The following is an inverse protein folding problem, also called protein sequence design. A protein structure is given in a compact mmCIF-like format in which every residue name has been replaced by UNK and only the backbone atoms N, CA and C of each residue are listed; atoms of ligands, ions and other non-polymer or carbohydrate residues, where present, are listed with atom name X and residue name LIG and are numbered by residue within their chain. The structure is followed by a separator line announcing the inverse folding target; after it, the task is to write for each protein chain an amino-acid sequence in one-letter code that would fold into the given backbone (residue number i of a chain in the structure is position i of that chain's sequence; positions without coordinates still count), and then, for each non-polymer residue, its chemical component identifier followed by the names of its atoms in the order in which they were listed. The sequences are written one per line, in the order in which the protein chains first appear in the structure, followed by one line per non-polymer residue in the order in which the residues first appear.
data_IF_013394296672
#
_entry.id   IF_013394296672
#
_cell.length_a   1.000
_cell.length_b   1.000
_cell.length_c   1.000
_cell.angle_alpha   90.00
_cell.angle_beta   90.00
_cell.angle_gamma   90.00
#
_symmetry.space_group_name_H-M   'P 1'
#
loop_
_entity.id
_entity.type
_entity.pdbx_description
1 polymer ?
#
# COMPACT_ATOMS: atom_id res chain seq x y z
N UNK A 1 -23.48 3.05 26.62
CA UNK A 1 -23.01 4.24 26.22
C UNK A 1 -21.27 3.92 26.36
N UNK A 2 -20.44 3.93 27.43
CA UNK A 2 -19.11 4.01 27.41
C UNK A 2 -18.66 2.28 26.75
N UNK A 3 -19.37 1.43 27.45
CA UNK A 3 -19.03 0.06 26.82
C UNK A 3 -18.79 -0.11 25.13
N UNK A 4 -19.75 0.81 24.71
CA UNK A 4 -20.15 0.72 23.12
C UNK A 4 -18.90 1.53 22.91
N UNK A 5 -18.39 2.62 23.00
CA UNK A 5 -17.56 3.68 22.75
C UNK A 5 -15.92 2.85 22.88
N UNK A 6 -16.16 2.21 23.94
CA UNK A 6 -14.78 1.58 23.70
C UNK A 6 -14.76 0.51 22.70
N UNK A 7 -15.73 -0.16 22.65
CA UNK A 7 -15.67 -1.48 22.01
C UNK A 7 -15.58 -0.85 20.43
N UNK A 8 -16.16 0.33 19.93
CA UNK A 8 -15.79 1.02 18.44
C UNK A 8 -14.42 1.95 18.41
N UNK A 9 -13.76 2.08 20.14
CA UNK A 9 -12.18 2.42 19.50
C UNK A 9 -11.44 1.26 19.37
N UNK A 10 -11.87 0.06 19.84
CA UNK A 10 -11.13 -0.82 20.02
C UNK A 10 -10.78 -1.94 18.85
N UNK A 11 -11.98 -1.68 17.66
CA UNK A 11 -11.69 -2.12 16.23
C UNK A 11 -11.45 -1.07 15.32
N UNK A 12 -11.59 0.51 15.76
CA UNK A 12 -11.23 0.91 14.96
C UNK A 12 -9.92 1.55 14.69
N UNK A 13 -9.09 1.23 15.61
CA UNK A 13 -7.65 1.31 16.21
C UNK A 13 -6.54 0.10 15.78
N UNK A 14 -7.24 -0.37 15.06
CA UNK A 14 -5.87 -1.92 14.82
C UNK A 14 -5.24 -1.53 13.28
N UNK A 15 -4.02 -1.19 14.29
CA UNK A 15 -2.82 -1.53 14.11
C UNK A 15 -1.29 -0.41 14.15
N UNK A 16 -1.85 0.66 13.03
CA UNK A 16 -0.83 2.02 12.93
C UNK A 16 -0.96 2.72 14.21
N UNK A 17 -2.24 3.37 14.30
CA UNK A 17 -2.30 4.56 15.31
C UNK A 17 -2.03 4.74 16.56
N UNK A 18 -2.21 2.68 17.04
CA UNK A 18 -1.67 2.37 18.95
C UNK A 18 -0.91 2.21 18.66
N UNK A 19 0.66 2.07 17.99
CA UNK A 19 1.79 2.50 18.28
C UNK A 19 2.28 3.83 18.58
N UNK A 20 1.91 4.35 17.83
CA UNK A 20 2.28 5.93 17.69
C UNK A 20 1.20 6.30 19.43
N UNK A 21 -0.35 6.47 19.33
CA UNK A 21 -0.67 6.91 20.15
C UNK A 21 -0.10 6.45 22.12
N UNK A 22 0.04 4.75 21.35
CA UNK A 22 0.75 4.43 22.96
C UNK A 22 2.85 4.91 22.85
N UNK A 23 3.42 5.19 21.80
CA UNK A 23 4.33 5.53 22.33
C UNK A 23 4.52 6.96 22.75
N UNK A 24 3.58 8.00 22.54
CA UNK A 24 3.02 8.96 22.90
C UNK A 24 2.57 9.21 24.49
N UNK A 25 1.58 8.26 24.64
CA UNK A 25 1.35 7.99 25.70
C UNK A 25 1.69 7.65 26.77
N UNK A 26 3.01 6.54 26.11
CA UNK A 26 4.49 6.15 27.50
C UNK A 26 5.38 7.17 27.16
N UNK A 27 5.37 8.00 26.64
CA UNK A 27 6.02 8.82 26.39
C UNK A 27 5.82 10.29 27.65
N UNK A 28 4.40 10.48 27.64
CA UNK A 28 3.79 11.16 28.42
C UNK A 28 3.82 10.63 30.03
N UNK A 29 3.64 9.56 30.22
CA UNK A 29 4.05 8.87 31.32
C UNK A 29 5.56 8.27 32.14
N UNK A 30 5.88 8.36 31.05
CA UNK A 30 7.51 8.31 31.58
C UNK A 30 8.30 9.51 31.62
N UNK A 31 7.75 10.55 30.92
CA UNK A 31 8.34 11.98 30.89
C UNK A 31 8.02 12.58 32.24
N UNK A 32 7.06 12.58 32.81
CA UNK A 32 6.87 12.92 33.86
C UNK A 32 7.43 12.50 34.93
N UNK A 33 7.45 11.85 35.56
CA UNK A 33 8.56 11.45 36.66
C UNK A 33 9.59 11.44 36.58
N UNK A 34 10.13 11.08 35.42
CA UNK A 34 11.47 11.76 34.97
C UNK A 34 11.76 13.36 35.08
N UNK A 35 10.85 14.26 34.77
CA UNK A 35 11.08 15.53 34.79
C UNK A 35 11.07 15.86 36.58
N UNK A 36 10.09 15.18 37.28
CA UNK A 36 10.10 15.55 38.58
C UNK A 36 11.36 15.35 38.60
N UNK A 37 11.90 14.33 38.87
CA UNK A 37 12.85 13.32 39.70
C UNK A 37 14.80 14.23 38.82
N UNK A 38 14.46 14.85 37.73
CA UNK A 38 15.15 15.67 36.72
C UNK A 38 15.51 17.47 37.89
N UNK A 39 14.07 17.20 38.34
CA UNK A 39 14.06 18.66 38.88
C UNK A 39 14.88 18.94 40.40
N UNK A 40 14.15 17.76 41.01
CA UNK A 40 14.65 17.04 42.70
C UNK A 40 16.35 17.13 42.51
N UNK A 41 16.97 16.83 41.27
CA UNK A 41 18.66 16.87 42.03
C UNK A 41 19.75 17.67 40.48
N UNK A 42 18.20 18.23 39.90
CA UNK A 42 19.31 19.65 39.29
C UNK A 42 20.63 19.77 39.24
N UNK A 43 20.85 20.10 40.50
CA UNK A 43 22.29 20.66 41.43
C UNK A 43 23.59 19.83 41.13
N UNK A 44 22.93 18.26 41.15
CA UNK A 44 23.81 17.15 41.46
C UNK A 44 24.43 16.74 40.07
N UNK A 45 25.73 16.71 40.14
CA UNK A 45 26.33 15.93 38.51
C UNK A 45 25.62 14.98 38.06
N UNK A 46 24.80 13.80 38.39
CA UNK A 46 23.94 12.78 38.69
C UNK A 46 22.58 13.49 37.88
N UNK A 47 21.61 14.66 38.56
CA UNK A 47 20.60 15.10 37.73
C UNK A 47 20.97 15.69 35.97
N UNK A 48 22.38 16.62 36.23
CA UNK A 48 22.46 17.20 34.84
C UNK A 48 23.09 15.84 33.74
N UNK A 49 23.28 14.86 34.15
CA UNK A 49 23.49 13.61 33.27
C UNK A 49 21.81 13.22 32.77
N UNK A 50 21.38 12.93 33.98
CA UNK A 50 19.86 12.70 33.97
C UNK A 50 18.79 13.37 32.68
N UNK A 51 19.15 14.78 32.61
CA UNK A 51 18.42 15.93 32.00
C UNK A 51 19.06 16.23 30.34
N UNK A 52 20.75 15.62 30.41
CA UNK A 52 20.87 15.70 29.09
C UNK A 52 20.25 13.96 28.77
N UNK A 53 20.41 13.11 29.20
CA UNK A 53 19.62 12.24 28.44
C UNK A 53 18.30 12.13 27.97
N UNK A 54 17.50 12.67 28.65
CA UNK A 54 16.36 12.66 28.46
C UNK A 54 15.86 13.66 27.49
N UNK A 55 16.86 14.87 27.24
CA UNK A 55 16.79 15.60 26.08
C UNK A 55 17.04 14.45 25.07
N UNK A 56 18.23 14.22 24.72
CA UNK A 56 18.52 13.40 24.09
C UNK A 56 17.20 11.98 23.53
N UNK A 57 16.67 11.77 24.39
CA UNK A 57 15.53 10.98 24.35
C UNK A 57 14.42 11.87 23.33
N UNK A 58 13.94 12.68 24.00
CA UNK A 58 13.48 13.47 22.94
C UNK A 58 13.46 14.50 21.56
N UNK A 59 15.24 14.51 21.85
CA UNK A 59 15.33 14.73 19.59
C UNK A 59 15.56 13.57 19.39
N UNK A 60 15.41 11.83 20.32
CA UNK A 60 15.75 10.75 19.17
C UNK A 60 13.77 10.60 18.79
N UNK A 61 12.73 11.02 19.77
CA UNK A 61 11.50 10.91 19.50
C UNK A 61 10.91 11.78 18.65
N UNK A 62 11.57 13.26 18.47
CA UNK A 62 11.56 14.39 17.10
C UNK A 62 11.72 13.93 16.09
N UNK A 63 13.05 12.93 16.43
CA UNK A 63 13.74 12.87 15.16
C UNK A 63 13.13 11.42 14.45
N UNK A 64 12.06 10.42 15.11
CA UNK A 64 11.46 9.09 15.05
C UNK A 64 10.20 10.07 14.52
N UNK A 65 9.47 10.92 14.93
CA UNK A 65 8.26 11.73 14.63
C UNK A 65 8.27 12.36 13.07
N UNK A 66 9.84 13.10 13.08
CA UNK A 66 10.38 14.07 11.53
C UNK A 66 11.00 12.91 10.62
N UNK A 67 10.45 11.78 10.95
CA UNK A 67 10.98 10.57 10.06
C UNK A 67 10.14 10.85 8.74
N UNK A 68 8.72 10.45 9.25
CA UNK A 68 7.82 10.79 7.93
C UNK A 68 6.97 12.42 8.49
N UNK A 69 6.78 12.99 7.23
CA UNK A 69 6.28 14.50 6.79
C UNK A 69 5.44 14.44 5.94
N UNK A 70 4.03 14.50 6.59
CA UNK A 70 2.99 14.63 5.35
C UNK A 70 3.56 15.42 4.87
N UNK A 71 2.94 15.26 3.37
CA UNK A 71 2.89 16.20 2.11
C UNK A 71 1.37 17.83 2.74
N UNK A 72 1.72 18.51 2.22
CA UNK A 72 1.06 20.16 2.02
C UNK A 72 0.01 19.49 1.09
N UNK A 73 -1.11 19.62 1.16
CA UNK A 73 -2.19 19.33 -0.05
C UNK A 73 -2.17 19.76 -0.83
N UNK A 74 -1.45 20.82 -1.44
CA UNK A 74 -1.23 21.21 -3.22
C UNK A 74 0.16 19.84 -3.53
N UNK A 75 0.87 19.47 -2.89
CA UNK A 75 1.62 18.50 -3.25
C UNK A 75 1.33 16.80 -3.44
N UNK A 76 -0.10 16.86 -2.30
CA UNK A 76 -0.98 15.77 -2.56
C UNK A 76 -1.29 15.28 -4.02
N UNK A 77 -2.48 17.13 -4.47
CA UNK A 77 -2.93 17.44 -5.69
C UNK A 77 -2.23 16.93 -6.91
N UNK A 78 -0.81 17.71 -6.31
CA UNK A 78 0.10 17.68 -7.82
C UNK A 78 0.53 16.30 -7.96
N UNK A 79 0.83 15.28 -6.87
CA UNK A 79 0.75 13.81 -7.27
C UNK A 79 0.11 12.66 -7.44
N UNK A 80 -0.96 13.02 -7.57
CA UNK A 80 -2.05 12.31 -8.01
C UNK A 80 -2.73 12.35 -9.00
N UNK A 81 -3.21 11.80 -10.34
CA UNK A 81 -3.64 11.73 -11.30
C UNK A 81 -4.64 10.44 -11.14
N UNK A 82 -6.40 10.63 -11.41
CA UNK A 82 -7.06 10.28 -11.99
C UNK A 82 -7.04 9.63 -13.37
N UNK A 83 -6.96 8.70 -13.81
CA UNK A 83 -7.39 7.90 -15.01
C UNK A 83 -9.03 7.84 -15.78
N UNK A 84 -10.04 8.67 -14.50
CA UNK A 84 -11.50 8.40 -14.73
C UNK A 84 -11.91 10.25 -14.16
N UNK A 85 -11.16 10.94 -15.03
CA UNK A 85 -11.21 12.62 -14.37
C UNK A 85 -12.31 13.03 -14.54
N UNK A 86 -13.07 12.45 -15.35
CA UNK A 86 -15.02 12.96 -15.94
C UNK A 86 -15.73 12.31 -14.81
N UNK A 87 -15.49 10.93 -14.17
CA UNK A 87 -16.35 10.79 -12.79
C UNK A 87 -15.87 10.81 -11.83
N UNK A 88 -14.60 10.93 -11.09
CA UNK A 88 -13.97 11.26 -9.81
C UNK A 88 -13.07 12.56 -10.37
N UNK A 89 -12.88 13.98 -9.21
CA UNK A 89 -12.22 14.41 -9.72
C UNK A 89 -11.41 14.50 -8.56
N UNK A 90 -9.98 14.73 -9.38
CA UNK A 90 -8.87 14.47 -8.68
C UNK A 90 -9.05 15.07 -7.28
N UNK A 91 -9.21 16.23 -6.96
CA UNK A 91 -9.47 16.87 -5.86
C UNK A 91 -10.17 15.44 -4.75
N UNK A 92 -11.52 15.19 -5.20
CA UNK A 92 -12.07 14.11 -4.55
C UNK A 92 -10.95 13.14 -3.80
N UNK A 93 -10.14 12.86 -4.94
CA UNK A 93 -9.08 11.62 -4.37
C UNK A 93 -7.91 12.11 -3.51
N UNK A 94 -7.94 13.33 -3.93
CA UNK A 94 -6.32 14.06 -3.25
C UNK A 94 -6.82 14.37 -1.71
N UNK A 95 -7.98 14.70 -1.88
CA UNK A 95 -8.56 15.04 0.01
C UNK A 95 -8.50 14.34 0.50
N UNK A 96 -9.42 13.04 -0.08
CA UNK A 96 -9.08 11.89 1.18
C UNK A 96 -7.91 11.10 1.24
N UNK A 97 -6.38 11.26 0.85
CA UNK A 97 -5.52 11.23 0.51
C UNK A 97 -4.61 11.94 1.59
N UNK A 98 -4.69 12.88 1.41
CA UNK A 98 -4.35 14.24 2.47
C UNK A 98 -5.00 14.29 4.28
N UNK A 99 -6.58 14.16 4.05
CA UNK A 99 -6.95 13.77 5.48
C UNK A 99 -6.54 12.74 5.99
N UNK A 100 -6.52 11.65 5.39
CA UNK A 100 -5.93 10.37 5.95
C UNK A 100 -4.60 10.02 6.01
N UNK A 101 -3.76 11.29 5.71
CA UNK A 101 -2.35 11.18 5.62
C UNK A 101 -1.78 9.74 5.15
N UNK A 102 -2.52 9.42 4.11
CA UNK A 102 -2.28 8.28 3.27
C UNK A 102 -0.78 8.67 2.56
N UNK A 103 -0.27 9.82 1.88
CA UNK A 103 1.13 9.77 1.04
C UNK A 103 1.64 11.11 1.82
N UNK A 104 2.59 10.69 2.33
CA UNK A 104 4.12 11.27 2.94
C UNK A 104 5.50 11.26 2.36
N UNK A 105 5.79 12.01 3.36
CA UNK A 105 7.71 12.31 2.85
C UNK A 105 8.46 10.95 3.73
N UNK A 106 9.11 9.99 2.91
CA UNK A 106 10.11 9.17 3.52
C UNK A 106 11.31 9.69 3.76
N UNK A 107 11.73 9.71 5.05
CA UNK A 107 13.19 10.26 4.80
C UNK A 107 14.21 9.14 5.47
N UNK A 108 13.47 8.00 5.08
CA UNK A 108 14.23 6.44 5.02
C UNK A 108 14.18 6.41 3.50
N UNK A 109 15.51 6.20 3.02
CA UNK A 109 15.66 5.66 1.48
C UNK A 109 15.10 4.41 1.10
N UNK A 110 14.59 4.03 0.94
CA UNK A 110 13.60 2.53 0.74
C UNK A 110 13.87 1.92 -0.44
N UNK A 111 14.00 1.00 -0.82
CA UNK A 111 14.39 0.47 -1.97
C UNK A 111 13.55 -1.16 -2.54
N UNK A 112 12.48 -1.06 -4.11
CA UNK A 112 12.58 -2.11 -4.37
C UNK A 112 13.11 -2.86 -5.05
N UNK A 113 13.67 -4.37 -4.87
CA UNK A 113 14.61 -4.99 -5.95
C UNK A 113 16.09 -5.03 -5.23
N UNK A 114 16.70 -5.36 -5.35
CA UNK A 114 18.51 -5.72 -4.95
C UNK A 114 19.48 -5.48 -6.02
N UNK A 115 18.56 -5.42 -7.50
CA UNK A 115 18.88 -5.65 -8.64
C UNK A 115 18.89 -3.63 -9.25
N UNK A 116 17.46 -3.08 -9.27
CA UNK A 116 17.12 -1.97 -10.04
C UNK A 116 17.67 -0.91 -9.13
N UNK A 117 17.76 -0.98 -7.32
CA UNK A 117 17.66 -0.08 -6.51
C UNK A 117 16.96 0.76 -6.65
N UNK A 118 15.46 1.10 -6.58
CA UNK A 118 14.58 1.95 -6.49
C UNK A 118 14.92 3.04 -5.31
N UNK A 119 14.67 4.30 -5.64
CA UNK A 119 14.29 4.64 -4.33
C UNK A 119 12.83 5.70 -4.72
N UNK A 120 12.28 5.78 -3.17
CA UNK A 120 11.01 6.06 -3.05
C UNK A 120 10.96 7.27 -2.17
N UNK A 121 11.36 8.79 -2.54
CA UNK A 121 11.28 9.50 -1.59
C UNK A 121 9.62 10.01 -0.80
N UNK A 122 8.57 9.40 -1.22
CA UNK A 122 7.48 9.57 -0.77
C UNK A 122 6.72 8.15 -0.68
N UNK A 123 6.40 8.21 0.57
CA UNK A 123 5.45 6.33 0.86
C UNK A 123 4.14 6.59 0.81
N UNK A 124 3.47 5.99 0.58
CA UNK A 124 1.51 5.83 0.15
C UNK A 124 1.13 4.80 0.79
N UNK A 125 0.35 4.51 1.13
CA UNK A 125 -0.22 3.39 2.38
C UNK A 125 -2.03 3.67 1.92
N UNK A 126 -2.78 2.29 1.65
CA UNK A 126 -3.78 2.38 1.69
C UNK A 126 -4.96 1.98 2.37
N UNK A 127 -4.11 1.32 3.04
CA UNK A 127 -5.13 0.99 4.38
C UNK A 127 -5.70 2.21 4.98
N UNK A 128 -5.19 3.68 5.16
CA UNK A 128 -5.59 4.59 5.76
C UNK A 128 -6.75 4.78 5.20
N UNK A 129 -6.79 4.82 3.48
CA UNK A 129 -7.77 5.72 2.55
C UNK A 129 -9.15 3.99 2.89
N UNK A 130 -8.43 2.80 2.63
CA UNK A 130 -9.70 1.77 3.21
C UNK A 130 -10.54 1.92 4.47
N UNK A 131 -9.98 2.24 5.49
CA UNK A 131 -10.23 2.39 7.05
C UNK A 131 -10.96 3.76 7.14
N UNK A 132 -10.57 4.59 6.95
CA UNK A 132 -10.74 5.96 7.53
C UNK A 132 -11.59 6.52 5.97
N UNK A 133 -11.89 6.09 5.20
CA UNK A 133 -12.64 6.86 4.69
C UNK A 133 -13.96 5.99 3.10
N UNK A 134 -14.23 5.14 4.35
CA UNK A 134 -15.62 4.48 3.04
C UNK A 134 -16.44 4.48 2.18
N UNK A 135 -16.38 5.81 2.17
CA UNK A 135 -17.30 6.58 0.79
C UNK A 135 -16.47 6.58 -0.33
N UNK A 136 -15.00 7.25 0.01
CA UNK A 136 -14.61 7.39 -1.17
C UNK A 136 -13.90 5.84 -1.76
N UNK A 137 -13.31 5.17 -1.28
CA UNK A 137 -12.85 3.46 -1.93
C UNK A 137 -14.23 3.10 -2.27
N UNK A 138 -15.51 2.64 -1.97
CA UNK A 138 -16.89 2.91 -2.51
C UNK A 138 -16.85 3.46 -3.93
N UNK A 139 -16.86 4.73 -4.04
CA UNK A 139 -16.90 5.33 -5.19
C UNK A 139 -15.56 4.87 -5.79
N UNK A 140 -14.96 4.97 -5.97
CA UNK A 140 -13.61 4.45 -6.29
C UNK A 140 -14.10 2.75 -7.22
N UNK A 141 -14.37 2.17 -6.32
CA UNK A 141 -14.81 1.09 -6.91
C UNK A 141 -15.85 1.18 -8.01
N UNK A 142 -16.52 1.70 -7.56
CA UNK A 142 -18.49 1.74 -8.63
C UNK A 142 -17.68 2.10 -9.69
N UNK A 143 -16.62 2.78 -9.86
CA UNK A 143 -15.93 3.78 -11.10
C UNK A 143 -15.41 2.92 -11.86
N UNK A 144 -14.58 2.11 -11.18
CA UNK A 144 -13.55 1.58 -12.06
C UNK A 144 -14.28 -0.16 -12.37
N UNK A 145 -15.39 -0.53 -11.62
CA UNK A 145 -16.29 -1.42 -12.04
C UNK A 145 -17.27 -1.34 -13.18
N UNK A 146 -17.40 0.42 -13.20
CA UNK A 146 -17.97 0.70 -15.10
C UNK A 146 -17.04 0.58 -15.60
N UNK A 147 -15.72 0.88 -15.76
CA UNK A 147 -14.63 0.88 -16.50
C UNK A 147 -14.39 -0.75 -16.90
N UNK A 148 -14.56 -1.87 -16.18
CA UNK A 148 -14.71 -3.36 -16.87
C UNK A 148 -15.83 -4.11 -17.35
N UNK A 149 -17.05 -2.98 -17.57
CA UNK A 149 -18.01 -3.11 -18.07
C UNK A 149 -17.88 -4.86 -18.99
N UNK A 150 -16.70 -4.85 -19.75
CA UNK A 150 -16.23 -6.03 -20.93
C UNK A 150 -16.85 -7.03 -19.79
N UNK A 151 -15.84 -7.41 -18.78
CA UNK A 151 -15.99 -8.50 -17.96
C UNK A 151 -17.11 -9.33 -18.17
N UNK A 152 -18.17 -9.03 -17.98
CA UNK A 152 -20.06 -9.58 -18.40
C UNK A 152 -20.10 -9.85 -19.87
N UNK A 153 -18.84 -9.78 -20.42
CA UNK A 153 -18.99 -10.37 -22.02
C UNK A 153 -18.03 -11.82 -21.87
N UNK A 154 -16.95 -11.91 -20.87
CA UNK A 154 -15.95 -12.89 -20.05
C UNK A 154 -17.20 -14.14 -19.91
N UNK A 155 -17.59 -13.39 -18.51
CA UNK A 155 -18.70 -13.94 -17.89
C UNK A 155 -19.79 -14.58 -18.92
N UNK A 156 -19.94 -14.44 -19.73
CA UNK A 156 -21.00 -14.39 -20.46
C UNK A 156 -20.70 -15.37 -21.45
N UNK A 157 -19.39 -15.48 -21.95
CA UNK A 157 -18.31 -15.72 -22.90
C UNK A 157 -17.88 -17.55 -22.41
N UNK A 158 -17.73 -17.67 -20.68
CA UNK A 158 -16.90 -18.59 -20.45
C UNK A 158 -17.48 -18.87 -18.62
N UNK A 159 -17.51 -20.50 -18.82
CA UNK A 159 -18.21 -21.00 -17.51
C UNK A 159 -17.00 -21.13 -16.73
N UNK A 160 -15.38 -21.16 -17.07
CA UNK A 160 -14.57 -21.36 -16.05
C UNK A 160 -13.73 -19.37 -16.12
N UNK A 161 -14.46 -18.04 -15.85
CA UNK A 161 -13.83 -17.37 -15.25
C UNK A 161 -13.83 -16.80 -13.83
N UNK A 162 -12.63 -16.48 -13.31
CA UNK A 162 -12.59 -16.36 -11.71
C UNK A 162 -12.31 -14.51 -11.70
N UNK A 163 -11.87 -14.23 -10.77
CA UNK A 163 -10.85 -13.07 -10.67
C UNK A 163 -9.89 -13.96 -9.71
N UNK A 164 -8.68 -13.20 -9.64
CA UNK A 164 -7.23 -13.63 -9.19
C UNK A 164 -6.77 -12.58 -8.34
N UNK A 165 -6.79 -12.66 -6.97
CA UNK A 165 -5.48 -11.35 -6.60
C UNK A 165 -4.40 -11.79 -5.76
N UNK A 166 -3.56 -11.09 -5.25
CA UNK A 166 -1.97 -11.92 -4.49
C UNK A 166 -2.40 -11.57 -2.91
N UNK A 167 -2.22 -13.03 -2.12
CA UNK A 167 -3.00 -12.51 -1.28
C UNK A 167 -2.47 -11.73 -0.09
N UNK A 168 -2.89 -10.23 0.10
CA UNK A 168 -2.41 -9.39 0.49
C UNK A 168 -3.58 -8.74 1.78
N UNK A 169 -3.64 -8.14 2.84
CA UNK A 169 -4.78 -7.83 3.63
C UNK A 169 -5.39 -6.25 2.32
N UNK A 170 -4.88 -5.65 2.14
CA UNK A 170 -5.46 -4.72 1.17
C UNK A 170 -6.11 -5.52 -0.25
N UNK A 171 -5.60 -5.96 -0.70
CA UNK A 171 -6.46 -6.97 -1.96
C UNK A 171 -7.29 -7.81 -1.41
N UNK A 172 -7.53 -8.18 -0.20
CA UNK A 172 -8.56 -8.95 0.08
C UNK A 172 -10.15 -7.77 0.29
N UNK A 173 -9.64 -6.40 0.71
CA UNK A 173 -10.48 -5.49 0.85
C UNK A 173 -10.88 -5.35 -0.73
N UNK A 174 -9.90 -5.16 -1.16
CA UNK A 174 -9.88 -4.58 -2.64
C UNK A 174 -11.25 -5.34 -3.30
N UNK A 175 -11.37 -6.68 -3.43
CA UNK A 175 -11.70 -7.72 -3.89
C UNK A 175 -13.22 -7.50 -3.40
N UNK A 176 -13.37 -7.50 -2.14
CA UNK A 176 -14.77 -7.62 -1.20
C UNK A 176 -15.41 -6.50 -2.01
N UNK A 177 -15.07 -4.97 -2.06
CA UNK A 177 -15.49 -3.86 -2.14
C UNK A 177 -15.38 -3.95 -3.81
N UNK A 178 -14.67 -4.44 -4.69
CA UNK A 178 -14.78 -4.61 -6.18
C UNK A 178 -15.62 -5.45 -6.51
N UNK A 179 -15.21 -6.60 -6.39
CA UNK A 179 -16.34 -7.87 -7.27
C UNK A 179 -17.49 -8.20 -6.50
N UNK A 180 -17.68 -8.39 -4.82
CA UNK A 180 -18.83 -8.64 -4.73
C UNK A 180 -20.05 -7.57 -4.46
N UNK A 181 -20.31 -6.35 -4.82
CA UNK A 181 -21.34 -5.74 -5.18
C UNK A 181 -21.59 -5.66 -6.87
N UNK A 182 -20.96 -5.54 -7.78
CA UNK A 182 -20.56 -5.23 -8.78
C UNK A 182 -20.86 -6.02 -10.09
N UNK A 183 -20.84 -7.08 -9.69
CA UNK A 183 -21.03 -8.10 -10.45
C UNK A 183 -21.77 -9.30 -10.45
N UNK A 184 -22.76 -10.01 -11.66
CA UNK A 184 -23.83 -10.20 -11.34
C UNK A 184 -23.64 -12.22 -10.64
N UNK A 185 -24.25 -13.00 -9.94
CA UNK A 185 -23.69 -14.22 -9.48
C UNK A 185 -22.76 -14.34 -8.60
N UNK A 186 -22.48 -15.61 -8.29
CA UNK A 186 -21.55 -15.86 -7.11
C UNK A 186 -20.06 -16.54 -7.95
N UNK A 187 -19.60 -15.19 -8.52
CA UNK A 187 -18.45 -15.13 -9.27
C UNK A 187 -17.06 -15.32 -8.26
N UNK A 188 -16.19 -16.63 -8.33
CA UNK A 188 -15.10 -17.07 -7.76
C UNK A 188 -14.26 -16.02 -7.82
N UNK A 189 -13.55 -15.88 -6.69
CA UNK A 189 -12.66 -14.91 -6.42
C UNK A 189 -11.39 -15.26 -5.64
N UNK A 190 -9.96 -15.63 -5.93
CA UNK A 190 -9.22 -16.09 -5.09
C UNK A 190 -8.02 -16.08 -5.23
N UNK A 191 -7.14 -15.81 -4.00
CA UNK A 191 -6.04 -15.67 -3.75
C UNK A 191 -4.76 -16.84 -4.09
N UNK A 192 -3.68 -15.47 -4.53
CA UNK A 192 -2.46 -16.25 -5.08
C UNK A 192 -1.43 -15.70 -3.81
N UNK A 193 -0.80 -16.67 -3.08
CA UNK A 193 0.09 -16.74 -1.98
C UNK A 193 1.77 -16.49 -2.98
N UNK A 194 2.43 -15.82 -2.69
CA UNK A 194 3.58 -15.03 -2.53
C UNK A 194 4.86 -14.89 -1.75
N UNK A 195 5.58 -15.87 -1.78
CA UNK A 195 6.67 -15.94 -0.81
C UNK A 195 7.83 -14.96 -1.59
N UNK A 196 8.60 -14.38 -1.04
CA UNK A 196 9.74 -14.01 -1.50
C UNK A 196 10.81 -13.80 -1.16
N UNK A 197 12.10 -14.54 -1.01
CA UNK A 197 13.02 -14.47 -0.78
C UNK A 197 13.84 -12.83 -0.21
N UNK A 198 14.36 -13.06 0.87
CA UNK A 198 14.73 -11.95 1.31
C UNK A 198 16.04 -11.77 0.85
N UNK A 199 17.40 -12.95 0.09
CA UNK A 199 18.33 -13.09 -0.26
C UNK A 199 18.29 -12.55 -2.13
N UNK A 200 19.38 -12.21 -1.89
CA UNK A 200 20.10 -11.96 -3.42
C UNK A 200 20.46 -13.22 -4.34
N UNK A 201 20.19 -13.84 -5.65
CA UNK A 201 18.52 -13.61 -6.73
C UNK A 201 17.33 -13.68 -5.81
N UNK A 202 16.44 -12.76 -6.27
CA UNK A 202 15.58 -12.81 -5.36
C UNK A 202 14.49 -13.91 -6.19
N UNK A 203 13.94 -14.93 -5.19
CA UNK A 203 13.24 -15.54 -5.54
C UNK A 203 11.92 -15.34 -5.38
N UNK A 204 10.70 -15.60 -6.47
CA UNK A 204 9.36 -15.14 -5.79
C UNK A 204 8.94 -16.80 -6.72
N UNK A 205 8.30 -17.34 -5.22
CA UNK A 205 7.37 -18.75 -5.11
C UNK A 205 6.32 -18.50 -4.93
N UNK A 206 5.16 -19.05 -6.08
CA UNK A 206 4.18 -18.66 -5.97
C UNK A 206 3.41 -19.76 -5.63
N UNK A 207 2.23 -19.82 -5.18
CA UNK A 207 1.49 -20.92 -5.05
C UNK A 207 -0.25 -20.41 -4.78
N UNK A 208 -1.02 -21.59 -5.37
CA UNK A 208 -2.41 -21.50 -5.68
C UNK A 208 -2.84 -22.45 -4.68
N UNK A 209 -3.83 -22.14 -3.50
CA UNK A 209 -3.81 -23.03 -2.60
C UNK A 209 -5.01 -23.76 -2.57
N UNK A 210 -5.33 -23.21 -3.56
CA UNK A 210 -7.12 -23.82 -4.10
C UNK A 210 -7.23 -25.58 -4.39
N UNK A 211 -5.66 -26.26 -4.18
CA UNK A 211 -5.86 -27.41 -4.82
C UNK A 211 -5.97 -27.49 -6.28
N UNK A 212 -6.55 -26.60 -6.88
CA UNK A 212 -7.15 -26.86 -8.93
C UNK A 212 -6.21 -26.37 -9.47
N UNK A 213 -6.27 -27.06 -10.65
CA UNK A 213 -5.45 -26.18 -11.90
C UNK A 213 -6.22 -25.59 -12.33
N UNK A 214 -5.24 -23.80 -12.56
CA UNK A 214 -5.96 -22.57 -13.13
C UNK A 214 -5.84 -23.07 -14.76
N UNK A 215 -5.23 -24.32 -15.58
CA UNK A 215 -5.48 -24.71 -16.69
C UNK A 215 -7.00 -24.32 -17.32
N UNK A 216 -7.29 -23.52 -18.45
CA UNK A 216 -8.41 -23.46 -18.90
C UNK A 216 -8.80 -22.11 -18.35
N UNK A 217 -8.86 -21.40 -17.17
CA UNK A 217 -9.46 -20.42 -16.57
C UNK A 217 -8.73 -19.14 -17.29
N UNK A 218 -10.33 -18.49 -17.19
CA UNK A 218 -10.09 -16.89 -17.95
C UNK A 218 -10.20 -16.37 -16.82
N UNK A 219 -9.13 -15.73 -16.48
CA UNK A 219 -8.63 -14.70 -15.41
C UNK A 219 -8.32 -13.41 -15.60
N UNK A 220 -9.12 -12.53 -14.50
CA UNK A 220 -8.66 -11.09 -14.45
C UNK A 220 -8.09 -11.04 -12.71
N UNK A 221 -7.05 -10.30 -12.97
CA UNK A 221 -5.98 -10.07 -11.86
C UNK A 221 -6.37 -8.66 -11.41
N UNK A 222 -6.94 -9.14 -9.92
CA UNK A 222 -6.81 -7.57 -8.87
C UNK A 222 -5.30 -7.02 -8.28
N UNK A 223 -5.15 -5.84 -8.52
CA UNK A 223 -4.39 -5.43 -7.47
C UNK A 223 -4.66 -4.24 -6.54
N UNK A 224 -4.59 -3.80 -5.34
CA UNK A 224 -5.28 -3.13 -4.70
C UNK A 224 -4.46 -1.54 -4.91
N UNK A 225 -2.43 -1.90 -4.97
CA UNK A 225 -1.42 -0.67 -5.49
C UNK A 225 -0.43 -1.74 -5.94
N UNK A 226 0.40 -1.35 -7.02
CA UNK A 226 1.08 -1.77 -8.01
C UNK A 226 1.98 -0.75 -7.54
N UNK A 227 3.60 -0.73 -6.35
CA UNK A 227 4.62 -0.05 -6.22
C UNK A 227 5.62 -0.26 -7.52
N UNK A 228 5.46 -1.27 -7.92
CA UNK A 228 6.41 -1.68 -9.38
C UNK A 228 6.25 -2.57 -9.71
N UNK A 229 5.93 -2.76 -11.49
CA UNK A 229 5.25 -3.67 -12.03
C UNK A 229 5.93 -4.96 -12.21
N UNK A 230 7.16 -5.30 -11.74
CA UNK A 230 7.94 -6.53 -11.86
C UNK A 230 6.89 -7.49 -11.65
N UNK A 231 6.90 -7.64 -9.60
CA UNK A 231 6.11 -8.79 -9.45
C UNK A 231 4.48 -8.97 -10.07
N UNK A 232 3.78 -7.89 -10.63
CA UNK A 232 2.10 -7.93 -11.01
C UNK A 232 2.67 -8.69 -12.66
N UNK A 233 3.68 -8.40 -13.09
CA UNK A 233 4.49 -9.00 -14.71
C UNK A 233 4.79 -10.97 -14.02
N UNK A 234 5.13 -11.16 -12.93
CA UNK A 234 5.94 -12.46 -12.61
C UNK A 234 4.52 -13.28 -12.45
N UNK A 235 4.10 -12.56 -11.64
CA UNK A 235 2.40 -13.15 -11.34
C UNK A 235 1.60 -13.64 -12.59
N UNK A 236 1.30 -12.41 -13.42
CA UNK A 236 0.74 -13.23 -15.00
C UNK A 236 1.40 -14.00 -15.54
N UNK A 237 2.53 -14.18 -16.16
CA UNK A 237 3.97 -14.98 -16.26
C UNK A 237 3.54 -16.45 -15.68
N UNK A 238 3.37 -16.57 -14.19
CA UNK A 238 3.24 -17.95 -13.11
C UNK A 238 1.49 -18.45 -13.95
N UNK A 239 0.93 -17.25 -13.44
CA UNK A 239 -0.53 -17.96 -13.84
C UNK A 239 -0.57 -18.34 -15.58
N UNK A 240 -0.15 -17.76 -16.61
CA UNK A 240 0.05 -17.92 -17.85
C UNK A 240 0.76 -19.73 -18.04
N UNK A 241 1.93 -19.79 -17.18
CA UNK A 241 2.54 -21.36 -17.02
C UNK A 241 1.55 -22.05 -16.09
N UNK A 242 0.75 -22.25 -15.48
CA UNK A 242 -0.18 -23.01 -14.92
C UNK A 242 -1.38 -23.01 -15.88
N UNK A 243 -1.42 -22.60 -17.32
CA UNK A 243 -2.05 -22.87 -18.71
C UNK A 243 -3.27 -22.00 -18.58
N UNK A 244 -3.26 -21.04 -17.65
CA UNK A 244 -4.51 -19.78 -17.59
C UNK A 244 -4.50 -18.57 -18.57
N UNK A 245 -5.68 -18.23 -19.30
CA UNK A 245 -5.56 -16.81 -20.17
C UNK A 245 -5.69 -15.65 -19.18
N UNK A 246 -4.59 -14.87 -19.00
CA UNK A 246 -4.85 -13.44 -17.98
C UNK A 246 -5.94 -12.70 -19.34
N UNK A 247 -6.96 -12.56 -18.67
CA UNK A 247 -7.63 -11.11 -19.93
C UNK A 247 -7.80 -9.77 -19.86
N UNK A 248 -7.45 -9.67 -17.88
CA UNK A 248 -7.40 -8.17 -17.67
C UNK A 248 -6.70 -7.86 -16.30
N UNK A 249 -6.46 -6.52 -16.05
CA UNK A 249 -5.40 -6.79 -14.88
C UNK A 249 -6.20 -4.83 -14.43
N UNK A 250 -7.14 -5.16 -13.17
CA UNK A 250 -7.50 -4.39 -12.42
C UNK A 250 -6.77 -4.23 -11.46
N UNK A 251 -6.31 -2.60 -11.18
CA UNK A 251 -5.63 -1.61 -10.40
C UNK A 251 -6.39 -0.55 -9.70
N UNK A 252 -6.12 -0.18 -8.28
CA UNK A 252 -6.77 0.70 -7.94
C UNK A 252 -5.34 1.83 -8.14
N UNK A 253 -4.19 1.50 -6.93
CA UNK A 253 -3.60 2.42 -7.14
C UNK A 253 -1.98 2.03 -7.70
N UNK A 254 -1.58 2.93 -8.67
CA UNK A 254 -0.22 2.53 -9.26
C UNK A 254 0.47 3.70 -9.17
N UNK A 255 1.83 3.22 -8.40
CA UNK A 255 3.07 4.38 -7.55
C UNK A 255 3.89 4.47 -8.76
N UNK A 256 4.22 3.37 -9.83
CA UNK A 256 5.48 3.28 -11.15
C UNK A 256 4.25 3.61 -12.19
N UNK A 257 4.04 4.68 -12.36
CA UNK A 257 2.53 4.86 -13.72
C UNK A 257 2.78 4.70 -14.93
N UNK A 258 4.13 4.58 -14.95
CA UNK A 258 4.73 4.56 -16.91
C UNK A 258 5.73 3.33 -16.74
N UNK A 259 5.71 2.39 -15.97
CA UNK A 259 6.20 1.17 -16.11
C UNK A 259 6.01 -0.28 -16.31
N UNK A 260 4.51 -0.66 -16.59
CA UNK A 260 3.85 -1.70 -16.88
C UNK A 260 3.88 -1.94 -18.09
N UNK A 261 4.38 -2.99 -19.04
CA UNK A 261 4.91 -2.98 -19.98
C UNK A 261 3.48 -4.51 -20.42
N UNK A 262 2.70 -4.61 -20.57
CA UNK A 262 1.06 -5.16 -21.02
C UNK A 262 1.64 -5.72 -22.19
N UNK A 263 2.42 -4.75 -23.14
CA UNK A 263 2.43 -6.16 -24.64
C UNK A 263 3.59 -7.61 -24.04
N UNK A 264 5.09 -7.02 -22.70
CA UNK A 264 5.67 -8.46 -22.59
C UNK A 264 4.43 -9.56 -22.28
N UNK A 265 3.25 -9.35 -21.47
CA UNK A 265 2.18 -10.36 -20.71
C UNK A 265 1.28 -10.89 -21.98
N UNK A 266 1.30 -10.08 -23.07
CA UNK A 266 0.35 -10.46 -24.12
C UNK A 266 -1.29 -10.16 -23.51
N UNK A 267 -1.16 -9.44 -22.92
CA UNK A 267 -2.50 -8.52 -22.26
C UNK A 267 -2.89 -7.92 -23.12
N UNK A 268 -4.40 -7.41 -23.34
CA UNK A 268 -4.32 -6.56 -24.25
C UNK A 268 -4.97 -5.41 -23.41
N UNK A 269 -4.15 -4.01 -24.00
CA UNK A 269 -4.08 -2.57 -23.15
C UNK A 269 -5.28 -2.23 -23.18
N UNK A 270 -6.69 -2.38 -23.72
CA UNK A 270 -7.92 -2.28 -23.16
C UNK A 270 -8.46 -2.86 -22.43
N UNK A 271 -7.67 -3.86 -21.84
CA UNK A 271 -8.36 -4.78 -20.53
C UNK A 271 -7.45 -4.90 -19.40
N UNK A 272 -6.63 -3.46 -19.64
CA UNK A 272 -5.48 -2.94 -18.36
C UNK A 272 -6.01 -1.88 -17.74
N UNK A 273 -6.75 -2.05 -16.29
CA UNK A 273 -7.45 -0.49 -15.92
C UNK A 273 -6.87 -0.44 -14.44
N UNK A 274 -6.32 0.99 -14.95
CA UNK A 274 -5.90 1.52 -13.09
C UNK A 274 -6.59 2.84 -13.41
N UNK A 275 -7.05 2.61 -11.45
CA UNK A 275 -8.28 4.09 -11.52
C UNK A 275 -6.87 5.11 -11.48
N UNK A 276 -5.88 5.21 -10.60
CA UNK A 276 -5.37 6.13 -9.82
C UNK A 276 -3.61 5.80 -9.91
N UNK A 277 -3.15 7.22 -10.46
CA UNK A 277 -1.39 6.91 -10.34
C UNK A 277 -0.66 8.30 -9.28
N UNK A 278 0.04 7.36 -8.83
CA UNK A 278 0.62 8.18 -7.68
C UNK A 278 1.46 8.42 -7.71
N UNK A 279 2.28 9.57 -7.38
CA UNK A 279 3.74 9.97 -7.99
C UNK A 279 4.96 10.01 -6.59
N UNK A 280 5.66 8.87 -6.67
CA UNK A 280 6.20 8.77 -5.54
C UNK A 280 7.64 9.28 -5.58
N UNK A 281 7.83 9.46 -6.74
CA UNK A 281 9.13 10.43 -6.71
C UNK A 281 9.86 9.73 -7.44
N UNK A 282 9.74 8.37 -8.06
CA UNK A 282 10.71 7.16 -8.18
C UNK A 282 11.93 7.51 -8.73
N UNK A 283 13.53 7.26 -8.30
CA UNK A 283 14.70 7.45 -8.86
C UNK A 283 15.37 6.40 -8.61
N UNK A 284 16.48 5.88 -9.66
CA UNK A 284 17.77 4.58 -9.97
C UNK A 284 18.40 5.54 -9.15
N UNK A 285 19.04 4.70 -8.01
CA UNK A 285 20.40 4.37 -7.24
C UNK A 285 21.18 5.40 -8.27
N UNK A 286 21.42 4.57 -9.09
CA UNK A 286 23.03 4.91 -9.66
C UNK A 286 22.84 5.56 -9.87
N UNK A 287 21.88 6.48 -10.00
CA UNK A 287 21.65 8.60 -10.66
C UNK A 287 21.76 9.05 -9.40
N UNK A 288 22.38 8.81 -8.19
CA UNK A 288 22.53 9.38 -7.13
C UNK A 288 24.05 8.93 -6.94
N UNK A 289 24.85 10.32 -6.68
CA UNK A 289 26.09 10.63 -6.36
C UNK A 289 26.91 10.45 -4.83
N UNK A 290 25.84 9.70 -4.51
CA UNK A 290 26.37 9.30 -2.46
C UNK A 290 26.41 7.71 -2.61
N UNK A 291 27.75 7.36 -2.22
CA UNK A 291 28.33 6.56 -1.73
C UNK A 291 27.67 6.30 -0.62
N UNK A 292 27.46 5.27 0.64
CA UNK A 292 27.24 4.74 1.15
C UNK A 292 25.77 5.75 2.39
N UNK A 293 24.36 5.17 1.07
CA UNK A 293 23.27 5.26 2.30
C UNK A 293 23.18 3.99 3.09
N UNK A 294 23.04 3.35 3.99
CA UNK A 294 22.27 2.00 4.71
C UNK A 294 20.58 2.37 3.79
N UNK A 295 20.43 1.37 2.89
CA UNK A 295 19.67 1.39 2.47
C UNK A 295 18.41 0.28 3.25
N UNK A 296 16.89 0.64 3.69
CA UNK A 296 16.23 -0.46 3.33
C UNK A 296 15.45 -1.26 2.44
N UNK A 297 15.42 -2.55 2.47
CA UNK A 297 14.93 -3.59 1.46
C UNK A 297 13.36 -3.60 1.86
N UNK A 298 12.81 -2.50 0.88
CA UNK A 298 11.31 -2.91 0.80
C UNK A 298 10.98 -4.70 0.07
N UNK A 299 10.21 -5.32 0.67
CA UNK A 299 9.49 -6.36 -0.18
C UNK A 299 8.19 -5.89 -0.16
N UNK A 300 7.40 -6.43 -1.40
CA UNK A 300 5.77 -6.72 -1.91
C UNK A 300 4.92 -6.83 -0.50
N UNK A 301 5.60 -7.41 0.78
CA UNK A 301 4.50 -8.05 1.75
C UNK A 301 4.99 -6.68 2.52
N UNK A 302 5.06 -5.83 2.65
CA UNK A 302 5.47 -4.82 3.38
C UNK A 302 4.64 -3.36 3.09
N UNK A 303 3.52 -3.37 2.14
CA UNK A 303 2.59 -2.80 1.63
C UNK A 303 1.52 -3.62 1.08
#
# INVERSE_FOLDING_TARGET
MIASFLGWCSNHWQHHSVEICWAVAIGIIVAIPIAILAAIYIETEKGKQLASWLLSLNDWFRKKIRSERNLAEQEVEEAIKSNFPKQIPNTFVADAIFENGALTWNTKWHYTDVEKKYLFPRKFSVLPLINGNEKFYREACRCLASEIEYINQIIKSSDKFLFVYLDKGVNRLFKDQLVGPHFPGKIQCHPIVCDESHTAPRRLDFKYEKGESLRGYRIVLLDCFVLVPELLTSTIKWIQEQGAIVDGVVILFMGAGSFFNENACGINQDNVKIAYLVDLKISKLSRLRSKDKKLKLLTYCNY
#
